data_IF_445103766480
#
_entry.id   IF_445103766480
#
_cell.length_a   1.000
_cell.length_b   1.000
_cell.length_c   1.000
_cell.angle_alpha   90.00
_cell.angle_beta   90.00
_cell.angle_gamma   90.00
#
_symmetry.space_group_name_H-M   'P 1'
#
loop_
_entity.id
_entity.type
_entity.pdbx_description
1 polymer ?
#
# COMPACT_ATOMS: atom_id res chain seq x y z
N UNK A 1 -39.84 14.21 48.17
CA UNK A 1 -38.46 14.25 46.90
C UNK A 1 -38.55 12.70 46.13
N UNK A 2 -38.67 12.77 44.67
CA UNK A 2 -38.51 11.72 43.97
C UNK A 2 -37.42 10.95 44.09
N UNK A 3 -37.29 9.54 43.70
CA UNK A 3 -36.16 8.83 43.50
C UNK A 3 -35.38 9.07 42.46
N UNK A 4 -36.50 10.08 41.35
CA UNK A 4 -35.32 10.85 40.33
C UNK A 4 -34.88 11.23 40.64
N UNK A 5 -35.05 12.49 41.23
CA UNK A 5 -34.37 13.90 42.08
C UNK A 5 -32.98 13.47 43.02
N UNK A 6 -33.02 12.18 43.31
CA UNK A 6 -31.66 11.93 43.86
C UNK A 6 -30.78 11.63 43.36
N UNK A 7 -30.72 10.57 42.14
CA UNK A 7 -30.00 10.36 41.52
C UNK A 7 -29.07 11.37 40.30
N UNK A 8 -29.89 12.61 40.05
CA UNK A 8 -29.32 13.60 38.77
C UNK A 8 -28.73 13.98 39.70
N UNK A 9 -28.73 14.46 41.40
CA UNK A 9 -27.77 14.81 42.29
C UNK A 9 -26.49 14.70 42.06
N UNK A 10 -26.45 13.19 41.56
CA UNK A 10 -25.13 12.38 42.07
C UNK A 10 -24.05 12.65 40.46
N UNK A 11 -24.85 13.26 39.48
CA UNK A 11 -24.05 13.38 38.22
C UNK A 11 -23.84 14.83 37.75
N UNK A 12 -24.09 15.50 38.69
CA UNK A 12 -23.68 17.24 38.68
C UNK A 12 -22.31 17.40 39.52
N UNK A 13 -22.04 16.47 40.40
CA UNK A 13 -20.71 17.21 41.00
C UNK A 13 -19.35 16.59 40.51
N UNK A 14 -19.56 15.81 38.88
CA UNK A 14 -18.40 14.99 38.23
C UNK A 14 -17.80 16.22 37.02
N UNK A 15 -18.28 18.14 36.97
CA UNK A 15 -17.62 18.94 36.59
C UNK A 15 -16.35 19.81 36.99
N UNK A 16 -15.35 19.16 37.18
CA UNK A 16 -14.06 19.58 37.86
C UNK A 16 -13.33 19.39 36.80
N UNK A 17 -12.79 20.36 36.46
CA UNK A 17 -11.43 20.69 35.33
C UNK A 17 -9.84 20.03 36.07
N UNK A 18 -9.75 19.12 36.09
CA UNK A 18 -8.40 18.68 36.74
C UNK A 18 -7.18 18.46 35.13
N UNK A 19 -6.18 19.61 35.26
CA UNK A 19 -4.99 19.44 34.00
C UNK A 19 -4.58 17.87 34.11
N UNK A 20 -3.79 17.17 32.95
CA UNK A 20 -3.49 16.00 33.34
C UNK A 20 -2.06 16.31 32.17
N UNK A 21 -0.98 16.63 32.81
CA UNK A 21 0.57 16.23 32.54
C UNK A 21 0.79 14.98 32.44
N UNK A 22 0.00 13.87 31.61
CA UNK A 22 1.23 12.40 30.89
C UNK A 22 1.82 12.38 29.97
N UNK A 23 2.74 12.14 30.01
CA UNK A 23 4.02 12.00 28.33
C UNK A 23 3.25 10.79 27.38
N UNK A 24 2.57 10.87 26.16
CA UNK A 24 2.74 10.32 25.26
C UNK A 24 3.76 10.49 24.16
N UNK A 25 4.85 9.36 24.33
CA UNK A 25 5.94 9.71 23.58
C UNK A 25 5.78 10.11 22.16
N UNK A 26 6.28 11.01 22.03
CA UNK A 26 7.03 12.08 20.89
C UNK A 26 7.25 11.23 19.42
N UNK A 27 6.43 10.43 19.32
CA UNK A 27 6.71 9.91 17.76
C UNK A 27 6.51 11.08 16.62
N UNK A 28 7.55 11.80 16.28
CA UNK A 28 7.25 13.30 15.41
C UNK A 28 6.94 12.31 14.07
N UNK A 29 5.23 12.02 13.93
CA UNK A 29 4.68 12.15 12.43
C UNK A 29 3.89 13.48 12.59
N UNK A 30 5.04 13.98 11.23
CA UNK A 30 4.35 15.34 11.09
C UNK A 30 3.40 15.21 9.87
N UNK A 31 1.92 15.20 10.51
CA UNK A 31 0.91 15.55 10.35
C UNK A 31 1.02 16.39 9.16
N UNK A 32 1.51 16.55 7.68
CA UNK A 32 1.82 17.62 6.76
C UNK A 32 -0.04 17.25 5.85
N UNK A 33 -0.74 18.14 6.43
CA UNK A 33 -2.18 18.95 6.02
C UNK A 33 -2.34 17.99 5.03
N UNK A 34 -3.46 17.34 5.04
CA UNK A 34 -4.48 16.13 4.16
C UNK A 34 -4.82 17.11 2.62
N UNK A 35 -4.68 18.52 2.75
CA UNK A 35 -5.11 19.15 1.77
C UNK A 35 -4.34 19.34 0.57
N UNK A 36 -3.34 19.43 0.72
CA UNK A 36 -1.91 19.69 -0.48
C UNK A 36 -1.08 18.58 -1.32
N UNK A 37 -2.13 17.50 -1.48
CA UNK A 37 -1.38 16.73 -2.13
C UNK A 37 -1.94 16.53 -3.46
N UNK A 38 -2.71 17.25 -3.80
CA UNK A 38 -3.26 17.81 -5.05
C UNK A 38 -2.15 18.97 -6.05
N UNK A 39 -1.36 19.68 -4.93
CA UNK A 39 -0.31 20.85 -5.53
C UNK A 39 0.89 19.99 -5.83
N UNK A 40 1.36 18.86 -5.80
CA UNK A 40 2.37 18.07 -6.13
C UNK A 40 1.94 17.29 -7.87
N UNK A 41 2.14 17.96 -8.57
CA UNK A 41 1.90 17.76 -9.87
C UNK A 41 2.75 16.57 -10.89
N UNK A 42 3.29 15.62 -9.83
CA UNK A 42 3.49 14.27 -10.42
C UNK A 42 3.87 13.25 -9.32
N UNK A 43 3.23 11.83 -9.23
CA UNK A 43 3.04 11.16 -8.27
C UNK A 43 4.39 10.67 -7.12
N UNK A 44 5.69 11.16 -8.30
CA UNK A 44 6.87 10.94 -7.68
C UNK A 44 7.22 11.96 -6.58
N UNK A 45 6.87 13.30 -6.63
CA UNK A 45 6.90 13.97 -5.33
C UNK A 45 6.11 13.62 -4.31
N UNK A 46 5.49 12.65 -4.07
CA UNK A 46 4.87 11.63 -2.77
C UNK A 46 5.56 10.67 -2.98
N UNK A 47 5.77 9.80 -3.73
CA UNK A 47 6.00 8.38 -3.63
C UNK A 47 7.63 8.62 -4.15
N UNK A 48 8.74 8.26 -3.20
CA UNK A 48 9.84 8.94 -3.38
C UNK A 48 11.10 7.54 -3.37
N UNK A 49 10.49 6.58 -3.06
CA UNK A 49 11.20 4.97 -2.60
C UNK A 49 11.65 4.72 -3.96
N UNK A 50 10.99 4.27 -4.92
CA UNK A 50 11.58 4.04 -6.04
C UNK A 50 13.20 4.92 -6.77
N UNK A 51 12.86 5.96 -6.73
CA UNK A 51 14.06 7.16 -6.74
C UNK A 51 14.66 7.04 -5.82
N UNK A 52 14.81 6.88 -4.79
CA UNK A 52 16.10 6.41 -3.04
C UNK A 52 17.08 5.46 -4.14
N UNK A 53 18.41 5.55 -4.18
CA UNK A 53 19.12 5.46 -3.99
C UNK A 53 19.68 3.46 -3.10
N UNK A 54 18.70 3.87 -2.34
CA UNK A 54 18.59 2.43 -1.35
C UNK A 54 17.89 1.45 -1.98
N UNK A 55 16.72 1.60 -2.28
CA UNK A 55 15.79 0.64 -2.84
C UNK A 55 16.37 0.35 -4.37
N UNK A 56 17.00 1.07 -5.18
CA UNK A 56 18.22 0.84 -6.17
C UNK A 56 18.89 -0.54 -5.62
N UNK A 57 19.88 -0.43 -4.78
CA UNK A 57 20.93 -0.60 -4.21
C UNK A 57 20.69 -1.77 -3.92
N UNK A 58 19.50 -2.49 -3.23
CA UNK A 58 18.89 -3.14 -2.19
C UNK A 58 18.39 -4.31 -3.99
N UNK A 59 17.54 -4.01 -4.65
CA UNK A 59 16.80 -4.44 -5.78
C UNK A 59 17.71 -4.98 -7.03
N UNK A 60 18.62 -4.26 -7.39
CA UNK A 60 20.12 -4.95 -8.14
C UNK A 60 21.06 -5.79 -7.02
N UNK A 61 21.30 -5.72 -5.87
CA UNK A 61 21.78 -6.91 -5.13
C UNK A 61 20.80 -8.13 -5.38
N UNK A 62 19.48 -8.03 -4.99
CA UNK A 62 18.71 -9.29 -4.94
C UNK A 62 19.03 -9.39 -6.39
N UNK A 63 18.61 -9.01 -7.26
CA UNK A 63 18.70 -9.45 -8.33
C UNK A 63 19.99 -10.23 -9.02
N UNK A 64 20.80 -9.53 -8.85
CA UNK A 64 22.53 -10.02 -8.76
C UNK A 64 22.77 -11.44 -7.83
N UNK A 65 22.12 -11.88 -7.05
CA UNK A 65 21.76 -12.56 -6.37
C UNK A 65 20.90 -13.91 -6.81
N UNK A 66 19.87 -13.48 -7.58
CA UNK A 66 19.32 -14.37 -7.82
C UNK A 66 19.57 -15.20 -9.42
N UNK A 67 20.53 -14.09 -10.22
CA UNK A 67 21.32 -14.40 -11.25
C UNK A 67 22.55 -15.72 -10.99
N UNK A 68 23.23 -14.96 -9.73
CA UNK A 68 24.21 -15.54 -9.44
C UNK A 68 24.04 -17.44 -9.05
N UNK A 69 23.06 -17.40 -8.30
CA UNK A 69 22.40 -18.68 -8.30
C UNK A 69 22.17 -19.72 -9.47
N UNK A 70 21.10 -18.85 -10.30
CA UNK A 70 20.55 -19.98 -11.03
C UNK A 70 22.02 -20.12 -12.47
N UNK A 71 23.75 -19.81 -12.41
CA UNK A 71 24.35 -19.83 -13.08
C UNK A 71 25.11 -21.54 -12.18
N UNK A 72 24.66 -21.97 -10.54
CA UNK A 72 25.36 -22.78 -10.22
C UNK A 72 26.82 -21.98 -9.76
N UNK A 73 27.24 -21.14 -9.89
CA UNK A 73 28.15 -20.28 -9.48
C UNK A 73 28.33 -20.54 -7.79
N UNK A 74 27.98 -21.41 -6.75
CA UNK A 74 28.27 -21.70 -5.69
C UNK A 74 29.49 -20.98 -4.76
N UNK A 75 29.59 -19.66 -4.92
CA UNK A 75 30.88 -19.22 -4.41
C UNK A 75 30.18 -19.32 -2.85
N UNK A 76 30.86 -20.06 -2.47
CA UNK A 76 30.54 -20.09 -0.90
C UNK A 76 30.79 -18.83 -0.29
N UNK A 77 29.66 -17.74 0.39
CA UNK A 77 29.71 -16.73 0.39
C UNK A 77 29.30 -16.98 1.82
N UNK A 78 30.31 -15.94 2.55
CA UNK A 78 29.76 -15.95 3.90
C UNK A 78 28.80 -15.68 4.58
N UNK A 79 28.11 -16.47 5.64
CA UNK A 79 26.96 -17.27 6.39
C UNK A 79 26.78 -15.16 6.88
N UNK A 80 27.22 -14.49 6.71
CA UNK A 80 27.33 -13.21 7.62
C UNK A 80 26.52 -12.01 6.54
N UNK A 81 27.10 -11.69 5.19
CA UNK A 81 26.19 -10.75 4.25
C UNK A 81 24.59 -11.29 3.75
N UNK A 82 24.25 -12.44 3.61
CA UNK A 82 23.13 -13.04 3.33
C UNK A 82 22.13 -12.50 4.19
N UNK A 83 22.27 -12.49 5.91
CA UNK A 83 21.10 -11.81 6.52
C UNK A 83 21.22 -10.69 6.60
N UNK A 84 22.02 -9.39 6.34
CA UNK A 84 21.97 -8.68 6.18
C UNK A 84 21.12 -7.79 5.02
N UNK A 85 20.98 -8.45 4.24
CA UNK A 85 20.24 -7.95 2.55
C UNK A 85 19.34 -8.32 2.83
N UNK A 86 18.72 -9.60 3.78
CA UNK A 86 17.59 -10.17 3.89
C UNK A 86 16.70 -9.30 5.03
N UNK A 87 17.32 -8.88 5.66
CA UNK A 87 16.99 -7.84 7.23
C UNK A 87 16.15 -6.51 6.59
N UNK A 88 17.58 -5.90 5.05
CA UNK A 88 17.60 -4.70 4.85
C UNK A 88 16.37 -4.69 3.55
N UNK A 89 15.87 -5.82 3.12
CA UNK A 89 14.95 -6.36 2.14
C UNK A 89 13.93 -6.00 2.58
N UNK A 90 13.67 -6.90 3.99
CA UNK A 90 12.15 -7.21 4.89
C UNK A 90 11.96 -5.46 4.89
N UNK A 91 12.91 -4.50 5.72
CA UNK A 91 12.57 -2.87 5.60
C UNK A 91 12.03 -2.54 4.87
N UNK A 92 12.49 -2.68 3.49
CA UNK A 92 12.33 -2.20 2.12
C UNK A 92 10.51 -2.60 1.44
N UNK A 93 10.19 -3.72 2.21
CA UNK A 93 8.93 -4.39 1.88
C UNK A 93 8.23 -3.45 2.58
N UNK A 94 8.22 -3.39 3.97
CA UNK A 94 7.08 -2.00 4.85
C UNK A 94 7.24 -0.77 3.75
N UNK A 95 8.40 -0.25 3.26
CA UNK A 95 8.31 0.77 3.02
C UNK A 95 7.93 1.00 1.79
N UNK A 96 7.96 -0.15 0.78
CA UNK A 96 6.50 -0.65 -0.46
C UNK A 96 5.89 -0.36 0.04
N UNK A 97 5.24 -0.95 0.99
CA UNK A 97 3.83 -1.58 1.39
C UNK A 97 3.03 0.51 1.54
N UNK A 98 3.73 0.68 2.64
CA UNK A 98 3.50 2.42 2.93
C UNK A 98 3.29 3.19 1.49
N UNK A 99 4.30 3.39 0.70
CA UNK A 99 4.40 3.62 -0.56
C UNK A 99 3.35 3.48 -1.47
N UNK A 100 2.74 2.49 -1.98
CA UNK A 100 1.66 1.56 -1.94
C UNK A 100 0.55 2.24 -1.70
N UNK A 101 0.13 2.49 -0.37
CA UNK A 101 -0.53 3.27 -0.11
C UNK A 101 -0.80 5.08 -0.31
N UNK A 102 0.22 5.33 -0.53
CA UNK A 102 0.24 6.56 -0.18
C UNK A 102 -0.10 6.98 -2.45
N UNK A 103 0.24 6.07 -2.85
CA UNK A 103 -0.10 5.91 -4.53
C UNK A 103 -1.45 5.78 -4.90
N UNK A 104 -2.10 4.94 -3.98
CA UNK A 104 -3.24 4.64 -3.80
C UNK A 104 -4.42 6.02 -3.43
N UNK A 105 -3.82 6.32 -2.31
CA UNK A 105 -4.76 7.92 -1.98
C UNK A 105 -4.06 9.38 -3.30
N UNK A 106 -2.76 9.44 -3.84
CA UNK A 106 -2.84 10.00 -5.06
C UNK A 106 -3.73 9.80 -6.00
N UNK A 107 -4.20 8.82 -6.17
CA UNK A 107 -4.93 7.69 -7.38
C UNK A 107 -6.88 8.36 -7.03
N UNK A 108 -6.75 8.33 -5.73
CA UNK A 108 -8.06 8.55 -5.44
C UNK A 108 -8.64 10.02 -5.77
N UNK A 109 -7.13 10.78 -5.19
CA UNK A 109 -7.71 12.41 -5.11
C UNK A 109 -8.23 13.17 -6.73
N UNK A 110 -7.33 12.45 -7.58
CA UNK A 110 -7.44 12.66 -9.21
C UNK A 110 -8.43 11.84 -9.56
N UNK A 111 -8.76 10.76 -9.35
CA UNK A 111 -9.97 10.02 -9.96
C UNK A 111 -11.09 9.79 -9.64
N UNK A 112 -11.48 10.87 -7.93
CA UNK A 112 -12.67 10.93 -7.93
C UNK A 112 -13.69 11.63 -8.42
N UNK A 113 -12.67 12.54 -9.63
CA UNK A 113 -13.56 13.86 -10.29
C UNK A 113 -14.01 13.25 -11.42
N UNK A 114 -13.60 11.94 -11.51
CA UNK A 114 -14.08 10.82 -12.73
C UNK A 114 -15.28 10.04 -12.39
N UNK A 115 -15.04 9.24 -11.27
CA UNK A 115 -15.58 7.98 -11.08
C UNK A 115 -15.46 8.00 -9.21
N UNK A 116 -16.44 8.55 -8.53
CA UNK A 116 -16.16 9.05 -6.92
C UNK A 116 -16.94 7.67 -6.54
N UNK A 117 -17.57 6.83 -6.96
CA UNK A 117 -18.37 5.74 -6.57
C UNK A 117 -17.31 4.66 -6.15
N UNK A 118 -16.14 4.42 -6.79
CA UNK A 118 -15.26 3.26 -7.20
C UNK A 118 -14.55 2.77 -5.78
N UNK A 119 -14.28 4.18 -5.11
CA UNK A 119 -13.50 3.89 -3.87
C UNK A 119 -14.37 2.78 -2.79
N UNK A 120 -15.65 3.26 -2.85
CA UNK A 120 -16.71 2.52 -2.11
C UNK A 120 -16.55 1.21 -2.80
N UNK A 121 -16.63 0.54 -4.28
CA UNK A 121 -16.96 -0.43 -4.57
C UNK A 121 -15.46 -0.95 -4.36
N UNK A 122 -14.58 -0.91 -4.39
CA UNK A 122 -12.82 -1.54 -4.44
C UNK A 122 -12.09 -1.08 -3.44
N UNK A 123 -12.00 -2.06 -2.34
CA UNK A 123 -11.15 -1.54 -1.21
C UNK A 123 -9.91 -1.46 -0.86
N UNK A 124 -9.66 -2.78 -2.18
CA UNK A 124 -8.02 -3.40 -2.24
C UNK A 124 -7.08 -2.15 -3.01
N UNK A 125 -5.97 -1.33 -2.42
CA UNK A 125 -5.43 -0.82 -3.44
C UNK A 125 -4.99 -1.58 -4.60
N UNK A 126 -4.48 -2.38 -4.58
CA UNK A 126 -4.04 -3.31 -5.99
C UNK A 126 -5.13 -3.28 -6.85
N UNK A 127 -6.66 -3.84 -6.51
CA UNK A 127 -7.32 -3.85 -7.33
C UNK A 127 -7.63 -2.36 -8.01
N UNK A 128 -7.97 -1.47 -7.35
CA UNK A 128 -8.30 -0.27 -7.33
C UNK A 128 -7.41 0.12 -8.63
N UNK A 129 -6.08 0.54 -8.05
CA UNK A 129 -5.21 1.00 -9.21
C UNK A 129 -4.87 0.25 -10.26
N UNK A 130 -5.64 -1.54 -10.31
CA UNK A 130 -5.38 -1.67 -11.62
C UNK A 130 -6.76 -1.45 -12.39
N UNK A 131 -7.79 -1.30 -11.79
CA UNK A 131 -9.20 -0.94 -12.11
C UNK A 131 -9.34 0.51 -13.07
N UNK A 132 -8.89 1.23 -12.04
CA UNK A 132 -8.66 2.84 -12.45
C UNK A 132 -7.59 2.70 -13.91
N UNK A 133 -6.21 1.81 -14.41
CA UNK A 133 -5.43 1.62 -15.30
C UNK A 133 -6.60 0.87 -16.14
N UNK A 134 -7.30 0.35 -16.27
CA UNK A 134 -8.11 -0.42 -17.20
C UNK A 134 -9.04 0.08 -17.83
N UNK A 135 -9.69 1.30 -17.09
CA UNK A 135 -11.07 1.83 -17.05
C UNK A 135 -10.80 3.31 -17.69
N UNK A 136 -9.45 4.00 -17.36
CA UNK A 136 -9.54 5.05 -17.86
C UNK A 136 -10.45 6.18 -17.82
N UNK A 137 -10.45 7.31 -18.67
CA UNK A 137 -11.40 8.00 -19.21
C UNK A 137 -12.78 7.80 -19.72
N UNK A 138 -12.82 5.86 -20.05
CA UNK A 138 -13.81 5.36 -21.13
C UNK A 138 -15.23 4.42 -20.23
N UNK A 139 -15.87 4.73 -20.47
CA UNK A 139 -16.79 4.16 -20.21
C UNK A 139 -17.62 2.71 -20.75
N UNK A 140 -17.06 2.11 -21.78
CA UNK A 140 -16.93 1.28 -22.59
C UNK A 140 -16.78 -0.24 -21.46
N UNK A 141 -18.36 -0.55 -21.47
CA UNK A 141 -19.04 -1.41 -20.88
C UNK A 141 -17.99 -3.28 -20.99
N UNK A 142 -17.56 -3.22 -22.24
CA UNK A 142 -16.76 -3.98 -22.56
C UNK A 142 -15.47 -4.03 -22.22
N UNK A 143 -14.96 -3.17 -21.58
CA UNK A 143 -13.63 -3.00 -21.28
C UNK A 143 -13.82 -3.64 -19.72
N UNK A 144 -14.65 -3.49 -19.11
CA UNK A 144 -14.84 -4.40 -17.83
C UNK A 144 -14.51 -5.74 -17.25
N UNK A 145 -15.69 -5.83 -18.74
CA UNK A 145 -15.86 -7.44 -18.80
C UNK A 145 -14.06 -8.18 -18.74
N UNK A 146 -13.09 -7.81 -19.56
CA UNK A 146 -11.69 -8.37 -19.64
C UNK A 146 -11.34 -8.51 -18.55
N UNK A 147 -11.83 -7.49 -17.22
CA UNK A 147 -11.37 -7.48 -16.22
C UNK A 147 -11.27 -8.81 -15.49
N UNK A 148 -10.17 -9.94 -15.05
CA UNK A 148 -9.85 -10.70 -14.59
C UNK A 148 -9.90 -10.93 -12.86
N UNK A 149 -9.01 -9.97 -12.73
CA UNK A 149 -8.61 -9.86 -11.35
C UNK A 149 -9.84 -8.75 -10.24
N UNK A 150 -11.43 -9.02 -11.07
CA UNK A 150 -12.11 -8.44 -10.07
C UNK A 150 -13.33 -9.51 -9.74
N UNK A 151 -13.81 -9.85 -8.75
CA UNK A 151 -15.19 -11.17 -8.73
C UNK A 151 -16.42 -10.20 -9.40
N UNK A 152 -16.44 -11.58 -10.16
CA UNK A 152 -17.88 -11.02 -10.80
C UNK A 152 -19.36 -9.95 -10.53
N UNK A 153 -19.29 -9.94 -8.81
CA UNK A 153 -20.49 -9.57 -8.46
C UNK A 153 -19.71 -7.60 -8.27
N UNK A 154 -18.37 -7.68 -8.30
CA UNK A 154 -17.89 -6.11 -8.16
C UNK A 154 -17.48 -5.71 -9.78
N UNK A 155 -17.53 -6.83 -10.55
CA UNK A 155 -17.49 -6.28 -11.35
C UNK A 155 -18.99 -5.58 -12.65
N UNK A 156 -19.90 -6.36 -11.57
CA UNK A 156 -21.02 -5.83 -12.50
C UNK A 156 -21.33 -4.71 -11.70
N UNK A 157 -20.98 -4.64 -10.65
CA UNK A 157 -21.49 -3.19 -9.86
C UNK A 157 -20.56 -2.57 -10.29
N UNK A 158 -19.70 -2.18 -10.42
CA UNK A 158 -18.26 -1.01 -11.00
C UNK A 158 -19.10 -1.06 -12.61
N UNK A 159 -19.80 -1.86 -13.49
CA UNK A 159 -19.76 -1.52 -14.68
C UNK A 159 -21.48 -0.70 -14.55
N UNK A 160 -22.50 -1.20 -13.76
CA UNK A 160 -23.60 -0.58 -13.42
C UNK A 160 -23.11 1.07 -13.47
N UNK A 161 -22.65 0.88 -12.27
CA UNK A 161 -22.43 2.54 -11.47
C UNK A 161 -21.38 3.55 -12.42
N UNK A 162 -20.44 2.83 -13.39
CA UNK A 162 -20.03 3.36 -14.25
C UNK A 162 -20.64 3.95 -15.50
N UNK A 163 -21.91 3.18 -15.60
CA UNK A 163 -23.04 3.85 -16.52
C UNK A 163 -23.70 5.07 -15.96
N UNK A 164 -23.72 4.90 -14.64
CA UNK A 164 -24.80 6.17 -14.11
C UNK A 164 -24.15 7.19 -13.17
N UNK A 165 -22.75 7.08 -13.76
CA UNK A 165 -21.92 7.99 -12.21
C UNK A 165 -21.88 9.50 -12.88
N UNK A 166 -21.55 10.32 -11.98
CA UNK A 166 -22.12 11.84 -11.88
C UNK A 166 -21.18 12.36 -12.14
N UNK A 167 -19.72 11.76 -12.30
CA UNK A 167 -18.47 12.19 -12.48
C UNK A 167 -18.04 12.61 -14.19
N UNK A 168 -16.78 13.14 -14.05
CA UNK A 168 -16.90 14.28 -15.41
C UNK A 168 -15.21 13.53 -15.86
N UNK A 169 -15.19 13.82 -17.57
CA UNK A 169 -13.91 13.53 -17.99
C UNK A 169 -12.86 13.81 -17.29
N UNK A 170 -11.87 13.29 -16.74
CA UNK A 170 -10.36 14.04 -16.88
C UNK A 170 -10.17 14.37 -17.68
N UNK A 171 -9.17 16.02 -17.54
CA UNK A 171 -8.24 16.37 -18.51
C UNK A 171 -7.08 15.61 -19.08
N UNK A 172 -6.62 15.71 -20.21
CA UNK A 172 -5.60 14.65 -20.83
C UNK A 172 -4.27 14.85 -19.69
N UNK A 173 -4.25 16.17 -19.52
CA UNK A 173 -2.84 16.31 -18.16
C UNK A 173 -3.17 15.54 -16.92
N UNK A 174 -4.21 15.23 -16.34
CA UNK A 174 -5.36 14.77 -15.37
C UNK A 174 -4.65 13.22 -15.85
N UNK A 175 -5.36 12.60 -16.56
CA UNK A 175 -5.12 11.43 -17.13
C UNK A 175 -3.81 10.61 -17.16
N UNK A 176 -2.98 11.47 -17.94
CA UNK A 176 -1.43 11.68 -17.81
C UNK A 176 -1.34 11.08 -16.44
N UNK A 177 -1.27 11.99 -15.30
CA UNK A 177 -0.96 11.51 -14.04
C UNK A 177 -1.66 10.54 -13.33
N UNK A 178 -2.73 10.29 -13.97
CA UNK A 178 -2.97 8.80 -13.37
C UNK A 178 -2.65 7.63 -14.29
N UNK A 179 -2.09 7.62 -15.35
CA UNK A 179 -1.20 6.79 -15.92
C UNK A 179 0.34 6.86 -15.40
N UNK A 180 0.82 7.50 -15.11
CA UNK A 180 2.07 7.78 -13.83
C UNK A 180 1.90 7.40 -12.85
N UNK A 181 1.01 7.42 -12.22
CA UNK A 181 0.84 6.99 -10.67
C UNK A 181 0.54 5.40 -10.81
N UNK A 182 -0.38 5.25 -11.52
CA UNK A 182 -0.71 3.11 -11.93
C UNK A 182 0.91 2.50 -12.34
N UNK A 183 1.44 3.46 -13.38
CA UNK A 183 2.70 2.86 -13.81
C UNK A 183 3.57 2.67 -12.48
N UNK A 184 4.02 3.06 -11.43
CA UNK A 184 4.51 3.60 -10.22
C UNK A 184 3.84 2.74 -9.43
N UNK A 185 2.58 2.66 -9.54
CA UNK A 185 1.54 1.38 -8.63
C UNK A 185 2.14 -0.12 -8.71
N UNK A 186 2.50 -0.35 -10.07
CA UNK A 186 2.59 -1.67 -10.83
C UNK A 186 4.12 -2.02 -10.50
N UNK A 187 4.82 -1.04 -10.84
CA UNK A 187 6.74 -0.89 -10.49
C UNK A 187 6.82 -1.31 -9.37
N UNK A 188 6.07 -0.66 -8.34
CA UNK A 188 6.49 -1.10 -6.64
C UNK A 188 5.83 -2.47 -6.38
N UNK A 189 4.72 -3.00 -7.32
CA UNK A 189 4.27 -4.45 -6.49
C UNK A 189 5.05 -5.54 -7.24
N UNK A 190 5.63 -5.43 -8.48
CA UNK A 190 6.69 -6.02 -9.29
C UNK A 190 7.59 -6.22 -8.36
N UNK A 191 7.99 -5.01 -7.41
CA UNK A 191 9.67 -4.81 -6.69
C UNK A 191 8.94 -5.79 -5.24
N UNK A 192 7.61 -5.88 -4.73
CA UNK A 192 7.58 -6.44 -3.77
C UNK A 192 7.61 -7.59 -4.46
N UNK A 193 6.61 -8.44 -5.06
CA UNK A 193 6.77 -9.80 -5.37
C UNK A 193 8.46 -10.00 -5.74
N UNK A 194 9.40 -9.62 -6.28
CA UNK A 194 10.52 -9.89 -6.86
C UNK A 194 11.49 -10.15 -4.80
N UNK A 195 11.27 -9.34 -4.13
CA UNK A 195 11.44 -9.34 -2.64
C UNK A 195 11.01 -10.38 -1.77
N UNK A 196 9.67 -10.75 -1.91
CA UNK A 196 9.11 -11.59 -1.46
C UNK A 196 9.40 -13.33 -1.95
N UNK A 197 9.93 -13.25 -3.59
CA UNK A 197 10.50 -14.59 -3.95
C UNK A 197 11.87 -14.90 -2.99
N UNK A 198 12.71 -13.97 -2.96
CA UNK A 198 13.78 -13.84 -2.38
C UNK A 198 13.63 -13.91 -1.07
N UNK A 199 13.12 -13.75 -0.20
CA UNK A 199 12.90 -13.80 1.26
C UNK A 199 11.89 -15.38 1.43
N UNK A 200 11.36 -16.35 0.64
CA UNK A 200 10.57 -17.35 0.97
C UNK A 200 12.12 -18.68 0.74
N UNK A 201 12.53 -17.80 -0.48
CA UNK A 201 13.83 -18.76 -0.80
C UNK A 201 14.83 -18.95 0.36
N UNK A 202 14.73 -18.07 0.08
CA UNK A 202 15.98 -17.80 1.44
C UNK A 202 15.73 -18.22 3.15
N UNK A 203 14.35 -18.55 3.22
CA UNK A 203 13.92 -19.27 4.21
C UNK A 203 13.79 -20.35 3.77
N UNK A 204 13.48 -21.16 3.08
CA UNK A 204 13.36 -22.72 2.45
C UNK A 204 14.59 -22.93 2.89
N UNK A 205 15.94 -22.41 1.98
CA UNK A 205 17.35 -22.47 1.78
C UNK A 205 17.98 -22.72 3.32
N UNK A 206 17.11 -21.94 4.54
CA UNK A 206 17.77 -21.97 5.81
C UNK A 206 16.79 -23.12 6.81
N UNK A 207 15.97 -23.01 6.33
CA UNK A 207 14.65 -24.23 7.10
C UNK A 207 14.97 -25.68 6.65
N UNK A 208 15.64 -25.68 5.52
CA UNK A 208 15.80 -26.99 4.55
C UNK A 208 17.45 -27.27 5.86
N UNK A 209 18.03 -26.64 6.53
CA UNK A 209 18.69 -27.21 7.58
C UNK A 209 18.76 -26.88 8.83
N UNK A 210 17.49 -26.35 9.39
CA UNK A 210 17.21 -26.67 10.42
C UNK A 210 15.37 -27.37 11.05
N UNK A 211 15.17 -27.96 10.82
CA UNK A 211 14.02 -28.39 11.21
C UNK A 211 13.62 -28.25 12.48
N UNK A 212 13.93 -27.50 13.38
CA UNK A 212 13.69 -27.81 14.93
C UNK A 212 12.73 -25.96 15.37
N UNK A 213 12.77 -24.99 14.46
CA UNK A 213 12.96 -23.28 14.67
C UNK A 213 11.21 -23.08 13.93
N UNK A 214 10.65 -23.83 13.34
CA UNK A 214 9.21 -23.72 13.12
C UNK A 214 8.09 -23.47 14.26
N UNK A 215 8.23 -23.44 15.39
CA UNK A 215 7.02 -23.68 16.40
C UNK A 215 6.51 -22.57 17.06
N UNK A 216 7.70 -21.66 16.56
CA UNK A 216 7.42 -20.64 16.78
C UNK A 216 6.81 -18.81 16.69
N UNK A 217 7.20 -18.81 15.06
CA UNK A 217 6.93 -17.95 14.13
C UNK A 217 5.79 -17.93 13.72
N UNK A 218 4.83 -19.03 13.55
CA UNK A 218 3.79 -19.03 12.86
C UNK A 218 2.48 -18.12 14.01
N UNK A 219 2.83 -18.02 14.77
CA UNK A 219 1.90 -16.98 16.00
C UNK A 219 1.73 -15.68 16.63
N UNK A 220 2.53 -15.28 15.54
CA UNK A 220 2.51 -13.44 15.17
C UNK A 220 1.79 -12.89 13.94
N UNK A 221 1.48 -13.88 13.03
CA UNK A 221 0.40 -12.90 11.88
C UNK A 221 -0.64 -13.84 12.01
#
# INVERSE_FOLDING_TARGET
MSLADELLADFDDVTQEFDGTNQIITSNIKIEDENNILSKKSVFNVAKLMKSERAKKVLEKIQLSQLNRNNNIIKVVDFNPEYDLVVESNSLLADIDTEITIVYKYLKDIYNKRFPELESLVTSAYEYIHTVNYLGNVTDSDKLDQIDFLPPAIKMVVNVTASTTLGEKLADEEMARVNEACQLGFDLADAKVSISKYYSFYNYSVNAHLPLFNAHVYNII
#
